data_IF_518198204806
#
_entry.id   IF_518198204806
#
_cell.length_a   1.000
_cell.length_b   1.000
_cell.length_c   1.000
_cell.angle_alpha   90.00
_cell.angle_beta   90.00
_cell.angle_gamma   90.00
#
_symmetry.space_group_name_H-M   'P 1'
#
loop_
_entity.id
_entity.type
_entity.pdbx_description
1 polymer ?
#
# COMPACT_ATOMS: atom_id res chain seq x y z
N UNK A 1 5.42 -6.44 -6.92
CA UNK A 1 4.98 -4.66 -7.00
C UNK A 1 4.92 -4.57 -5.76
N UNK A 2 5.01 -2.92 -6.01
CA UNK A 2 5.10 -2.42 -4.41
C UNK A 2 4.33 -1.57 -3.60
N UNK A 3 3.64 -2.02 -2.11
CA UNK A 3 3.39 -1.66 -1.21
C UNK A 3 2.86 -0.23 -0.91
N UNK A 4 2.11 0.49 -1.29
CA UNK A 4 1.90 2.01 -1.58
C UNK A 4 1.97 2.97 -0.07
N UNK A 5 1.84 1.92 1.25
CA UNK A 5 2.20 2.07 2.76
C UNK A 5 3.83 1.96 2.92
N UNK A 6 4.45 1.20 2.81
CA UNK A 6 5.81 1.05 3.27
C UNK A 6 6.94 0.92 2.24
N UNK A 7 6.52 0.69 0.81
CA UNK A 7 6.94 0.55 0.03
C UNK A 7 7.82 -0.83 -0.34
N UNK A 8 7.80 -1.79 0.08
CA UNK A 8 8.11 -3.27 0.30
C UNK A 8 7.29 -3.82 -0.91
N UNK A 9 8.08 -4.37 -1.42
CA UNK A 9 8.12 -5.47 -2.34
C UNK A 9 7.31 -7.04 -2.25
N UNK A 10 5.87 -6.72 -2.44
CA UNK A 10 5.21 -7.64 -2.49
C UNK A 10 4.69 -8.61 -4.11
N UNK A 11 4.16 -10.30 -3.70
CA UNK A 11 4.09 -10.49 -4.78
C UNK A 11 2.57 -10.59 -4.63
N UNK A 12 2.14 -10.95 -5.95
CA UNK A 12 0.85 -11.09 -6.61
C UNK A 12 0.23 -11.58 -6.14
N UNK A 13 0.67 -13.22 -5.55
CA UNK A 13 -0.14 -13.99 -4.61
C UNK A 13 -0.80 -13.25 -3.00
N UNK A 14 -0.31 -12.59 -2.68
CA UNK A 14 -0.67 -11.78 -1.68
C UNK A 14 -2.15 -11.92 -0.82
N UNK A 15 -2.81 -12.42 0.00
CA UNK A 15 -3.59 -12.31 -0.01
C UNK A 15 -4.43 -10.75 1.38
N UNK A 16 -3.31 -10.16 0.82
CA UNK A 16 -3.74 -8.90 1.40
C UNK A 16 -3.53 -7.74 -0.04
N UNK A 17 -4.98 -7.66 -0.28
CA UNK A 17 -5.16 -7.04 -1.52
C UNK A 17 -6.20 -6.39 -1.74
N UNK A 18 -6.65 -4.90 -2.38
CA UNK A 18 -7.74 -4.21 -2.79
C UNK A 18 -7.94 -3.57 -3.96
N UNK A 19 -9.03 -3.44 -4.62
CA UNK A 19 -9.72 -2.71 -5.61
C UNK A 19 -9.83 -1.30 -5.59
N UNK A 20 -9.22 -0.09 -5.74
CA UNK A 20 -9.35 1.16 -5.44
C UNK A 20 -9.37 1.89 -7.02
N UNK A 21 -10.18 2.62 -7.45
CA UNK A 21 -10.15 3.43 -8.65
C UNK A 21 -9.96 2.37 -9.64
N UNK A 22 -10.64 1.82 -9.70
CA UNK A 22 -10.52 0.16 -11.05
C UNK A 22 -8.93 -0.52 -10.92
N UNK A 23 -8.07 0.05 -9.66
CA UNK A 23 -6.64 -1.22 -9.87
C UNK A 23 -6.85 -1.93 -8.73
N UNK A 24 -5.42 -2.81 -9.28
CA UNK A 24 -5.42 -3.74 -7.91
C UNK A 24 -4.31 -2.99 -6.94
N UNK A 25 -4.35 -2.77 -5.81
CA UNK A 25 -3.36 -2.87 -4.83
C UNK A 25 -3.15 -3.95 -4.02
N UNK A 26 -1.81 -4.20 -3.45
CA UNK A 26 -1.72 -5.33 -3.24
C UNK A 26 -0.62 -4.65 -1.99
N UNK A 27 -0.80 -5.15 -0.20
CA UNK A 27 0.20 -5.34 0.91
C UNK A 27 1.07 -6.28 0.99
N UNK A 28 1.70 -5.44 1.85
CA UNK A 28 2.59 -7.03 2.62
C UNK A 28 2.09 -7.36 3.83
N UNK A 29 1.34 -6.84 4.54
CA UNK A 29 0.32 -6.95 6.02
C UNK A 29 -0.93 -6.41 6.04
N UNK A 30 -1.84 -7.11 6.85
CA UNK A 30 -3.11 -6.71 6.90
C UNK A 30 -3.26 -5.68 7.69
N UNK A 31 -2.38 -4.97 8.20
CA UNK A 31 -1.75 -3.51 8.69
C UNK A 31 -1.63 -2.36 7.75
N UNK A 32 -1.08 -2.50 6.67
CA UNK A 32 -0.39 -1.81 5.33
C UNK A 32 -2.12 -1.63 4.17
N UNK A 33 -2.69 -2.97 4.61
CA UNK A 33 -4.17 -3.04 3.43
C UNK A 33 -5.10 -1.75 4.43
N UNK A 34 -4.92 -2.02 5.46
CA UNK A 34 -6.40 -1.15 6.94
C UNK A 34 -5.79 0.50 7.03
N UNK A 35 -4.51 0.68 6.92
CA UNK A 35 -3.92 1.85 6.83
C UNK A 35 -4.25 2.52 5.76
N UNK A 36 -4.05 1.70 4.15
CA UNK A 36 -4.40 2.08 3.18
C UNK A 36 -5.77 2.22 2.63
N UNK A 37 -6.61 1.42 2.72
CA UNK A 37 -8.08 1.79 3.19
C UNK A 37 -8.62 3.23 3.67
N UNK A 38 -8.18 3.18 4.99
CA UNK A 38 -8.33 4.68 5.54
C UNK A 38 -8.19 5.86 4.94
N UNK A 39 -6.99 6.04 3.98
CA UNK A 39 -6.77 7.39 3.34
C UNK A 39 -6.05 6.53 2.18
N UNK A 40 -6.33 6.44 1.13
CA UNK A 40 -5.23 5.93 -0.07
C UNK A 40 -5.35 6.88 -0.82
N UNK A 41 -5.70 8.06 -0.89
CA UNK A 41 -5.21 9.62 -1.61
C UNK A 41 -4.31 9.13 -1.42
N UNK A 42 -3.95 9.58 0.34
CA UNK A 42 -2.71 9.91 0.97
C UNK A 42 -1.32 9.21 0.33
N UNK A 43 -1.65 7.65 0.31
CA UNK A 43 -0.44 6.76 -0.25
C UNK A 43 -0.23 6.65 -1.13
N UNK A 44 -1.22 7.16 -2.07
CA UNK A 44 -1.15 7.20 -3.49
C UNK A 44 -0.74 8.48 -4.04
N UNK A 45 -0.95 9.50 -3.51
CA UNK A 45 -0.07 10.75 -3.56
C UNK A 45 1.53 11.47 -3.46
N UNK A 46 1.55 10.49 -1.58
CA UNK A 46 2.91 11.07 -1.25
C UNK A 46 4.17 9.68 -1.05
N UNK A 47 3.64 8.51 -2.00
CA UNK A 47 4.23 6.69 -1.82
C UNK A 47 4.74 6.77 -0.20
N UNK A 48 5.68 5.34 -0.01
CA UNK A 48 5.29 5.16 1.43
C UNK A 48 6.05 6.03 2.74
N UNK A 49 5.01 6.58 3.75
CA UNK A 49 5.14 7.35 4.59
C UNK A 49 5.65 6.57 5.78
N UNK A 50 7.19 6.87 5.84
CA UNK A 50 7.97 6.01 6.92
C UNK A 50 9.42 6.01 6.49
N UNK A 51 9.80 6.37 5.16
CA UNK A 51 11.39 7.09 5.37
C UNK A 51 11.11 8.53 5.96
N UNK A 52 11.93 8.55 7.14
CA UNK A 52 12.34 9.75 7.72
C UNK A 52 12.88 10.16 7.07
N UNK A 53 13.57 11.18 5.87
CA UNK A 53 14.63 12.15 5.08
C UNK A 53 14.92 12.62 6.14
N UNK A 54 16.46 11.36 6.49
CA UNK A 54 17.76 11.76 7.43
C UNK A 54 17.53 10.85 8.78
#
# INVERSE_FOLDING_TARGET
MIDPVCGMEVDEKSKYKTMYKGKMYYFCSAGCLREFQKNPEEYLRGGPKGMPNG
#
